data_IF_576094241873
#
_entry.id   IF_576094241873
#
_cell.length_a   1.000
_cell.length_b   1.000
_cell.length_c   1.000
_cell.angle_alpha   90.00
_cell.angle_beta   90.00
_cell.angle_gamma   90.00
#
_symmetry.space_group_name_H-M   'P 1'
#
loop_
_entity.id
_entity.type
_entity.pdbx_description
1 polymer ?
#
# COMPACT_ATOMS: atom_id res chain seq x y z
N UNK A 1 9.56 -3.49 9.63
CA UNK A 1 9.49 -2.38 8.88
C UNK A 1 11.08 -1.45 8.57
N UNK A 2 11.50 -1.30 7.35
CA UNK A 2 12.52 -0.03 7.86
C UNK A 2 12.18 0.85 7.13
N UNK A 3 12.31 2.59 8.03
CA UNK A 3 11.36 3.36 7.56
C UNK A 3 12.67 4.19 7.10
N UNK A 4 12.86 5.03 6.47
CA UNK A 4 13.80 6.17 6.15
C UNK A 4 13.19 7.43 5.21
N UNK A 5 13.64 8.56 6.26
CA UNK A 5 13.03 9.69 6.03
C UNK A 5 13.96 10.73 5.61
N UNK A 6 14.06 11.66 4.22
CA UNK A 6 14.74 12.05 3.74
C UNK A 6 13.83 13.66 3.04
N UNK A 7 14.73 14.60 3.62
CA UNK A 7 14.17 15.91 3.11
C UNK A 7 14.89 16.31 1.14
N UNK A 8 14.00 16.61 0.77
CA UNK A 8 14.68 17.68 -1.24
C UNK A 8 14.22 19.06 -0.84
N UNK A 9 15.43 19.86 -0.61
CA UNK A 9 15.42 21.35 -0.21
C UNK A 9 15.12 21.45 1.24
N UNK A 10 14.77 20.64 2.17
CA UNK A 10 13.85 20.66 3.16
C UNK A 10 14.74 20.02 4.22
N UNK A 11 15.09 20.65 5.49
CA UNK A 11 15.86 20.16 6.56
C UNK A 11 14.65 18.85 7.68
N UNK A 12 14.55 17.95 7.54
CA UNK A 12 13.78 16.93 8.20
C UNK A 12 14.05 17.27 10.12
N UNK A 13 13.09 17.75 10.02
CA UNK A 13 12.99 17.88 11.99
C UNK A 13 12.72 17.20 12.40
N UNK A 14 12.91 16.95 14.00
CA UNK A 14 12.77 15.34 14.76
C UNK A 14 10.95 14.96 15.22
N UNK A 15 10.53 16.64 14.84
CA UNK A 15 9.10 16.11 14.73
C UNK A 15 8.26 16.19 13.96
N UNK A 16 9.16 16.29 12.53
CA UNK A 16 8.57 15.93 11.26
C UNK A 16 8.61 14.50 10.97
N UNK A 17 9.62 14.15 11.63
CA UNK A 17 10.48 12.56 11.75
C UNK A 17 9.41 11.76 12.57
N UNK A 18 8.85 12.05 14.06
CA UNK A 18 7.94 11.66 14.80
C UNK A 18 6.68 11.30 13.86
N UNK A 19 6.35 12.65 13.54
CA UNK A 19 4.66 12.65 12.55
C UNK A 19 4.49 11.58 11.50
N UNK A 20 5.94 11.41 10.72
CA UNK A 20 5.58 10.42 9.57
C UNK A 20 5.81 8.78 10.40
N UNK A 21 6.11 8.49 11.11
CA UNK A 21 6.10 7.34 12.12
C UNK A 21 5.09 7.35 12.82
N UNK A 22 4.38 8.17 13.03
CA UNK A 22 2.99 7.98 13.67
C UNK A 22 1.95 7.59 12.86
N UNK A 23 2.24 8.11 11.74
CA UNK A 23 1.14 8.12 10.36
C UNK A 23 1.14 6.60 9.96
N UNK A 24 2.76 5.97 9.87
CA UNK A 24 2.80 5.09 9.12
C UNK A 24 2.44 3.94 10.26
N UNK A 25 2.56 3.74 11.12
CA UNK A 25 2.35 3.12 11.94
C UNK A 25 0.08 2.26 11.83
N UNK A 26 -0.35 3.26 11.42
CA UNK A 26 -1.47 2.70 11.10
C UNK A 26 -1.63 2.36 10.08
N UNK A 27 -0.79 2.26 8.84
CA UNK A 27 -0.72 1.66 7.48
C UNK A 27 0.18 0.17 8.13
N UNK A 28 0.76 -0.23 8.87
CA UNK A 28 1.87 -1.35 9.10
C UNK A 28 0.81 -2.05 10.13
N UNK A 29 -0.50 -1.32 10.91
CA UNK A 29 -1.59 -2.15 11.46
C UNK A 29 -2.48 -2.64 10.53
N UNK A 30 -2.48 -2.17 9.16
CA UNK A 30 -3.18 -2.56 8.18
C UNK A 30 -2.59 -3.79 7.69
N UNK A 31 -1.29 -4.13 7.47
CA UNK A 31 -0.44 -4.87 6.74
C UNK A 31 0.89 -4.86 7.16
N UNK A 32 1.18 -6.37 7.81
CA UNK A 32 2.54 -6.35 8.52
C UNK A 32 3.64 -6.49 7.49
N UNK A 33 3.23 -7.36 6.08
CA UNK A 33 4.63 -7.60 5.58
C UNK A 33 5.13 -6.72 4.72
N UNK A 34 5.62 -5.76 5.32
CA UNK A 34 5.89 -4.60 4.61
C UNK A 34 7.48 -4.81 4.96
N UNK A 35 8.23 -4.80 3.63
CA UNK A 35 9.81 -4.82 3.82
C UNK A 35 10.43 -3.52 4.29
N UNK A 36 10.43 -2.33 3.37
CA UNK A 36 10.74 -1.00 3.60
C UNK A 36 9.83 0.22 3.20
N UNK A 37 9.72 1.07 3.54
CA UNK A 37 9.09 2.53 3.23
C UNK A 37 10.40 3.60 3.32
N UNK A 38 9.88 4.21 1.77
CA UNK A 38 10.98 5.60 1.99
C UNK A 38 10.05 6.30 1.48
N UNK A 39 10.41 7.74 2.31
CA UNK A 39 9.69 8.81 2.48
C UNK A 39 10.79 10.41 2.13
N UNK A 40 10.12 11.00 1.29
CA UNK A 40 10.71 11.87 0.60
C UNK A 40 9.72 13.86 0.81
N UNK A 41 10.60 14.22 1.48
CA UNK A 41 9.39 15.45 1.86
C UNK A 41 10.09 16.67 1.20
N UNK A 42 9.71 17.16 1.13
CA UNK A 42 9.75 18.34 0.16
C UNK A 42 8.89 19.53 -0.30
N UNK A 43 9.78 20.71 -0.33
CA UNK A 43 9.26 22.16 -1.23
C UNK A 43 9.06 22.38 -2.50
N UNK A 44 7.92 22.33 -3.06
CA UNK A 44 7.59 22.56 -4.22
C UNK A 44 7.26 23.68 -4.92
N UNK A 45 8.19 24.61 -5.31
CA UNK A 45 8.19 26.14 -5.17
C UNK A 45 8.08 26.49 -6.82
N UNK A 46 7.84 25.49 -7.80
CA UNK A 46 7.53 25.02 -9.64
C UNK A 46 5.99 25.97 -10.25
N UNK A 47 5.46 26.30 -8.82
CA UNK A 47 4.21 27.49 -8.76
C UNK A 47 3.52 26.36 -10.26
N UNK A 48 3.55 25.57 -10.91
CA UNK A 48 2.92 24.59 -11.99
C UNK A 48 1.49 23.73 -11.64
N UNK A 49 1.20 24.06 -10.32
CA UNK A 49 0.12 22.79 -9.95
C UNK A 49 -1.22 23.60 -9.55
N UNK A 50 -0.66 25.05 -8.72
CA UNK A 50 -1.96 25.43 -8.44
C UNK A 50 -1.62 26.85 -8.09
N UNK A 51 -1.91 27.89 -8.71
CA UNK A 51 -1.82 29.30 -9.04
C UNK A 51 -0.79 29.36 -9.00
N UNK A 52 0.51 29.39 -8.84
CA UNK A 52 1.55 29.93 -8.05
C UNK A 52 1.90 30.04 -6.91
N UNK A 53 1.15 29.27 -6.11
CA UNK A 53 1.13 28.76 -4.36
C UNK A 53 2.57 27.91 -4.51
N UNK A 54 3.39 27.64 -3.31
CA UNK A 54 4.20 26.99 -2.67
C UNK A 54 3.22 26.02 -2.43
N UNK A 55 3.98 25.05 -2.14
CA UNK A 55 3.01 23.46 -2.40
C UNK A 55 4.17 22.44 -1.60
N UNK A 56 3.64 21.79 -0.07
CA UNK A 56 4.80 20.71 0.25
C UNK A 56 4.07 19.63 -0.49
N UNK A 57 5.10 19.10 -0.44
CA UNK A 57 4.90 17.45 -1.37
C UNK A 57 5.66 16.50 -0.60
N UNK A 58 4.74 15.26 -0.22
CA UNK A 58 4.82 14.15 0.56
C UNK A 58 4.89 13.07 -0.31
N UNK A 59 5.81 12.25 -0.84
CA UNK A 59 6.32 11.29 -1.41
C UNK A 59 6.41 9.81 -0.30
N UNK A 60 5.64 8.93 -0.74
CA UNK A 60 6.16 7.13 0.19
C UNK A 60 6.22 6.87 -1.01
N UNK A 61 7.61 5.71 -1.27
CA UNK A 61 7.81 4.33 -2.10
C UNK A 61 7.84 3.33 -0.53
N UNK A 62 6.91 2.48 -0.74
CA UNK A 62 6.70 1.21 -0.06
C UNK A 62 6.85 -0.01 -0.54
N UNK A 63 7.97 -1.10 -0.44
CA UNK A 63 8.20 -1.65 -0.80
C UNK A 63 7.34 -3.44 0.37
N UNK A 64 7.04 -4.37 -0.70
CA UNK A 64 6.26 -5.49 -0.23
C UNK A 64 6.54 -6.66 -1.29
N UNK A 65 6.19 -8.04 -0.74
CA UNK A 65 7.08 -8.79 -1.32
C UNK A 65 5.93 -9.08 -2.38
N UNK A 66 6.75 -9.17 -3.74
CA UNK A 66 6.80 -9.01 -5.42
C UNK A 66 5.90 -7.71 -5.89
N UNK A 67 5.89 -6.73 -4.83
CA UNK A 67 5.01 -5.70 -5.35
C UNK A 67 5.81 -3.96 -4.86
N UNK A 68 6.15 -2.78 -5.44
CA UNK A 68 6.83 -1.15 -4.78
C UNK A 68 5.17 -0.72 -5.35
N UNK A 69 4.53 0.37 -3.97
CA UNK A 69 3.75 1.33 -4.10
C UNK A 69 4.73 2.54 -3.87
N UNK A 70 3.66 3.17 -4.74
CA UNK A 70 3.83 4.69 -4.98
C UNK A 70 2.80 5.43 -5.16
N UNK A 71 2.82 6.52 -4.00
CA UNK A 71 2.24 7.80 -3.44
C UNK A 71 2.81 9.04 -3.40
N UNK A 72 2.10 10.12 -3.79
CA UNK A 72 2.60 11.39 -3.83
C UNK A 72 1.15 12.53 -3.24
N UNK A 73 1.67 13.35 -2.40
CA UNK A 73 0.56 14.33 -1.54
C UNK A 73 0.68 15.33 -1.78
N UNK A 74 0.11 16.35 -1.86
CA UNK A 74 0.60 18.16 -2.38
C UNK A 74 -0.47 18.91 -1.29
N UNK A 75 -0.05 19.56 -0.51
CA UNK A 75 -0.51 20.27 0.54
C UNK A 75 -0.49 21.76 0.84
N UNK A 76 -0.92 22.68 0.78
CA UNK A 76 -0.57 24.22 1.53
C UNK A 76 0.07 24.03 3.00
N UNK A 77 0.13 22.92 3.61
CA UNK A 77 1.31 22.81 4.85
C UNK A 77 1.54 21.09 5.43
N UNK A 78 2.72 21.01 5.71
CA UNK A 78 3.60 19.80 5.14
C UNK A 78 2.88 18.52 5.75
N UNK A 79 2.50 18.83 7.12
CA UNK A 79 2.02 18.02 8.30
C UNK A 79 0.04 17.17 7.64
N UNK A 80 -0.07 18.49 6.44
CA UNK A 80 -1.34 17.85 5.64
C UNK A 80 -0.87 17.25 4.75
N UNK A 81 0.19 17.42 4.21
CA UNK A 81 0.99 16.51 3.16
C UNK A 81 1.25 15.18 3.64
N UNK A 82 1.48 15.20 4.93
CA UNK A 82 1.87 13.50 4.78
C UNK A 82 1.03 12.94 5.74
N UNK A 83 -0.61 13.55 6.41
CA UNK A 83 -1.37 12.79 6.94
C UNK A 83 -2.77 12.30 5.09
N UNK A 84 -2.24 12.69 4.25
CA UNK A 84 -2.95 13.20 2.84
C UNK A 84 -2.13 11.54 2.06
N UNK A 85 -0.43 11.86 2.11
CA UNK A 85 0.51 10.59 1.95
C UNK A 85 -0.09 9.42 2.69
N UNK A 86 -0.08 9.38 4.15
CA UNK A 86 -0.49 8.10 4.83
C UNK A 86 -1.87 7.57 4.34
N UNK A 87 -2.79 8.09 4.15
CA UNK A 87 -4.20 7.53 3.84
C UNK A 87 -4.39 7.41 2.44
N UNK A 88 -3.82 7.90 1.35
CA UNK A 88 -3.33 6.83 0.13
C UNK A 88 -2.30 6.23 0.10
N UNK A 89 -1.55 5.51 0.86
CA UNK A 89 -0.74 4.57 1.38
C UNK A 89 -1.55 3.70 1.79
N UNK A 90 -2.47 3.87 2.70
CA UNK A 90 -3.11 3.02 3.33
C UNK A 90 -4.06 1.93 2.50
N UNK A 91 -4.78 3.21 1.36
CA UNK A 91 -5.71 2.65 0.87
C UNK A 91 -4.83 1.83 -0.93
N UNK A 92 -3.61 2.33 -0.84
CA UNK A 92 -3.20 0.94 -1.60
C UNK A 92 -3.22 0.07 -1.09
N UNK A 93 -2.78 -0.36 0.17
CA UNK A 93 -2.48 -0.98 1.17
C UNK A 93 -3.45 -2.25 1.23
N UNK A 94 -4.54 -1.56 1.33
CA UNK A 94 -5.76 -2.49 1.65
C UNK A 94 -6.27 -2.84 0.56
N UNK A 95 -6.18 -2.42 -0.87
CA UNK A 95 -6.55 -2.87 -1.85
C UNK A 95 -6.19 -3.65 -2.48
N UNK A 96 -4.54 -3.96 -2.06
CA UNK A 96 -3.76 -5.06 -2.44
C UNK A 96 -3.95 -6.40 -1.25
N UNK A 97 -3.69 -6.23 -0.79
CA UNK A 97 -4.31 -7.41 0.61
C UNK A 97 -5.67 -7.95 -0.38
N UNK A 98 -7.12 -7.38 0.16
CA UNK A 98 -7.76 -7.79 -1.00
C UNK A 98 -7.70 -8.58 -2.03
N UNK A 99 -6.58 -8.18 -2.59
CA UNK A 99 -6.83 -8.86 -4.03
C UNK A 99 -5.81 -10.19 -3.79
N UNK A 100 -4.80 -10.17 -2.87
CA UNK A 100 -3.88 -11.53 -2.75
C UNK A 100 -4.76 -12.59 -1.87
N UNK A 101 -5.97 -11.85 -1.06
CA UNK A 101 -7.05 -12.65 -0.46
C UNK A 101 -7.59 -13.38 -1.46
N UNK A 102 -8.08 -12.64 -2.75
CA UNK A 102 -9.10 -13.75 -3.46
C UNK A 102 -8.23 -14.22 -4.51
N UNK A 103 -6.88 -14.42 -4.34
CA UNK A 103 -5.88 -15.16 -5.21
C UNK A 103 -6.03 -16.26 -4.69
N UNK A 104 -6.08 -16.40 -3.02
CA UNK A 104 -5.81 -17.73 -2.26
C UNK A 104 -6.96 -18.33 -2.15
N UNK A 105 -8.45 -18.06 -2.11
CA UNK A 105 -9.65 -18.07 -2.18
C UNK A 105 -9.98 -18.94 -3.85
N UNK A 106 -9.87 -18.44 -4.55
CA UNK A 106 -9.62 -18.71 -5.88
C UNK A 106 -9.50 -20.31 -6.69
N UNK A 107 -7.92 -20.20 -5.78
CA UNK A 107 -7.49 -21.48 -6.34
C UNK A 107 -8.20 -23.05 -5.23
N UNK A 108 -8.82 -22.42 -4.31
CA UNK A 108 -9.02 -23.74 -3.35
C UNK A 108 -10.52 -24.19 -4.34
N UNK A 109 -11.34 -23.52 -4.63
CA UNK A 109 -13.04 -24.02 -5.40
C UNK A 109 -13.21 -24.70 -6.61
N UNK A 110 -12.04 -25.00 -7.37
CA UNK A 110 -12.43 -25.61 -8.80
C UNK A 110 -12.02 -27.12 -9.05
N UNK A 111 -11.56 -28.29 -7.98
CA UNK A 111 -10.88 -29.36 -8.02
C UNK A 111 -11.95 -30.73 -7.45
N UNK A 112 -12.79 -30.61 -7.24
CA UNK A 112 -13.84 -31.52 -6.27
C UNK A 112 -15.19 -31.59 -7.01
N UNK A 113 -15.37 -31.32 -8.01
CA UNK A 113 -17.10 -31.96 -8.37
C UNK A 113 -17.27 -33.02 -9.86
N UNK A 114 -15.94 -33.75 -9.99
CA UNK A 114 -16.43 -34.49 -10.76
C UNK A 114 -15.36 -35.55 -10.74
N UNK A 115 -15.15 -36.61 -9.70
CA UNK A 115 -14.80 -37.29 -9.47
C UNK A 115 -15.64 -38.18 -8.57
N UNK A 116 -16.65 -38.78 -8.75
CA UNK A 116 -17.66 -40.12 -7.97
C UNK A 116 -18.53 -40.60 -8.52
N UNK A 117 -18.21 -40.94 -10.24
CA UNK A 117 -19.60 -41.68 -11.16
C UNK A 117 -18.56 -42.32 -11.88
N UNK A 118 -17.69 -43.53 -11.28
CA UNK A 118 -17.47 -44.51 -12.33
C UNK A 118 -18.57 -45.86 -12.18
N UNK A 119 -18.53 -46.51 -13.20
CA UNK A 119 -20.22 -47.83 -12.92
C UNK A 119 -19.39 -48.55 -12.29
N UNK A 120 -20.59 -49.41 -11.24
CA UNK A 120 -20.06 -50.64 -12.07
C UNK A 120 -21.33 -51.35 -10.74
N UNK A 121 -22.19 -52.77 -11.29
CA UNK A 121 -22.47 -53.64 -11.27
C UNK A 121 -24.23 -53.26 -11.41
N UNK A 122 -24.53 -53.65 -12.58
CA UNK A 122 -26.07 -53.87 -12.79
C UNK A 122 -25.49 -55.39 -14.23
N UNK A 123 -25.15 -56.43 -13.98
CA UNK A 123 -24.95 -57.19 -14.97
C UNK A 123 -25.82 -58.37 -14.07
N UNK A 124 -26.02 -59.99 -14.57
CA UNK A 124 -27.12 -59.40 -15.73
C UNK A 124 -28.04 -60.84 -15.16
N UNK A 125 -28.76 -61.26 -16.45
CA UNK A 125 -30.09 -62.54 -16.73
C UNK A 125 -31.71 -62.24 -16.07
N UNK A 126 -32.12 -62.62 -17.02
CA UNK A 126 -32.28 -63.49 -18.47
C UNK A 126 -33.67 -63.20 -19.17
#
# INVERSE_FOLDING_TARGET
>A
MNVSISGHHISVTEAMDTAVREKLEKVERHFDQIQSIQVILSLDNSGASDGGKKSYKAEAIMRVSGQEMFVQAYEDDMYKAINEMADKLDRQVRKYKTRQERKKTQGAGRDSRYQDLTPAEAVPAA
#
